data_IF_680805887430
#
_entry.id   IF_680805887430
#
_cell.length_a   1.000
_cell.length_b   1.000
_cell.length_c   1.000
_cell.angle_alpha   90.00
_cell.angle_beta   90.00
_cell.angle_gamma   90.00
#
_symmetry.space_group_name_H-M   'P 1'
#
loop_
_entity.id
_entity.type
_entity.pdbx_description
1 polymer ?
#
# COMPACT_ATOMS: atom_id res chain seq x y z
N UNK A 1 42.90 -25.65 14.18
CA UNK A 1 42.41 -24.27 13.22
C UNK A 1 43.10 -23.40 14.81
N UNK A 2 43.83 -22.41 14.03
CA UNK A 2 44.76 -21.48 14.81
C UNK A 2 43.56 -20.66 16.02
N UNK A 3 44.30 -19.99 16.97
CA UNK A 3 43.25 -19.51 18.04
C UNK A 3 42.45 -18.21 17.34
N UNK A 4 43.45 -17.22 16.65
CA UNK A 4 42.77 -16.10 15.53
C UNK A 4 41.67 -16.50 14.57
N UNK A 5 42.03 -17.54 14.01
CA UNK A 5 41.09 -18.15 13.08
C UNK A 5 39.96 -18.44 13.45
N UNK A 6 39.36 -19.22 14.52
CA UNK A 6 38.33 -19.76 15.56
C UNK A 6 37.88 -18.38 15.72
N UNK A 7 38.40 -17.40 16.56
CA UNK A 7 37.52 -16.30 16.45
C UNK A 7 37.31 -15.34 16.23
N UNK A 8 37.85 -15.27 14.27
CA UNK A 8 37.03 -14.82 13.42
C UNK A 8 36.22 -15.70 12.88
N UNK A 9 35.90 -16.90 12.72
CA UNK A 9 34.98 -17.35 12.11
C UNK A 9 33.81 -17.46 13.58
N UNK A 10 34.26 -17.23 14.67
CA UNK A 10 32.83 -17.17 15.93
C UNK A 10 32.28 -16.22 15.48
N UNK A 11 32.99 -14.90 15.30
CA UNK A 11 32.76 -13.49 15.25
C UNK A 11 31.98 -13.13 14.58
N UNK A 12 32.30 -13.76 12.96
CA UNK A 12 31.38 -14.00 11.62
C UNK A 12 30.28 -14.75 11.82
N UNK A 13 29.90 -15.73 12.49
CA UNK A 13 28.76 -16.56 12.82
C UNK A 13 28.22 -15.68 13.75
N UNK A 14 28.53 -14.97 14.58
CA UNK A 14 27.64 -13.68 15.44
C UNK A 14 27.19 -13.39 14.66
N UNK A 15 27.57 -12.43 13.74
CA UNK A 15 27.22 -11.50 13.00
C UNK A 15 26.01 -11.67 12.32
N UNK A 16 26.69 -13.07 11.29
CA UNK A 16 25.43 -13.49 10.50
C UNK A 16 24.21 -14.22 11.08
N UNK A 17 24.40 -15.12 12.50
CA UNK A 17 23.07 -14.92 13.37
C UNK A 17 22.11 -13.66 13.71
N UNK A 18 23.27 -12.58 14.05
CA UNK A 18 22.78 -11.44 14.37
C UNK A 18 21.50 -10.86 13.11
N UNK A 19 22.18 -10.74 12.23
CA UNK A 19 22.09 -9.73 10.72
C UNK A 19 20.41 -10.48 10.70
N UNK A 20 20.54 -12.50 10.46
CA UNK A 20 19.41 -13.06 10.28
C UNK A 20 18.11 -12.63 10.91
N UNK A 21 18.47 -12.75 11.89
CA UNK A 21 17.48 -12.21 13.05
C UNK A 21 16.92 -11.07 13.53
N UNK A 22 17.82 -9.56 12.89
CA UNK A 22 17.45 -8.59 13.18
C UNK A 22 16.75 -8.03 12.09
N UNK A 23 16.77 -8.85 10.86
CA UNK A 23 16.22 -8.50 9.41
C UNK A 23 14.70 -8.70 9.52
N UNK A 24 14.39 -9.93 10.19
CA UNK A 24 13.06 -10.43 10.38
C UNK A 24 11.78 -9.13 11.48
N UNK A 25 12.90 -8.02 11.91
CA UNK A 25 11.95 -6.91 12.68
C UNK A 25 12.39 -5.85 11.44
N UNK A 26 13.14 -5.64 10.68
CA UNK A 26 13.23 -4.27 9.76
C UNK A 26 12.51 -4.79 8.50
N UNK A 27 12.19 -5.83 8.33
CA UNK A 27 11.57 -6.58 7.53
C UNK A 27 9.94 -6.01 7.66
N UNK A 28 9.30 -6.28 8.96
CA UNK A 28 8.68 -5.61 9.64
C UNK A 28 8.03 -4.69 9.38
N UNK A 29 9.06 -3.55 9.24
CA UNK A 29 9.07 -2.48 9.93
C UNK A 29 8.71 -1.66 8.45
N UNK A 30 9.84 -1.85 7.17
CA UNK A 30 9.47 -2.13 6.07
C UNK A 30 8.00 -2.16 5.21
N UNK A 31 7.58 -3.59 5.82
CA UNK A 31 6.09 -4.13 5.40
C UNK A 31 4.97 -2.90 5.80
N UNK A 32 5.05 -2.40 7.68
CA UNK A 32 4.22 -1.07 7.84
C UNK A 32 4.55 -0.09 7.09
N UNK A 33 5.48 0.70 6.80
CA UNK A 33 6.37 1.35 5.69
C UNK A 33 5.75 1.56 4.16
N UNK A 34 5.07 0.49 4.07
CA UNK A 34 4.49 -0.28 2.41
C UNK A 34 6.03 -0.09 1.63
N UNK A 35 7.51 -0.76 2.07
CA UNK A 35 8.55 -0.61 1.49
C UNK A 35 9.02 0.47 0.92
N UNK A 36 8.08 1.62 1.63
CA UNK A 36 9.29 3.33 0.85
C UNK A 36 10.42 3.27 1.52
N UNK A 37 11.63 3.38 0.33
CA UNK A 37 12.47 4.21 0.73
C UNK A 37 12.75 5.32 1.90
N UNK A 38 13.17 5.26 2.58
CA UNK A 38 14.29 6.05 3.75
C UNK A 38 12.95 6.63 5.01
N UNK A 39 11.72 5.21 4.71
CA UNK A 39 11.23 5.28 5.95
C UNK A 39 11.26 4.68 7.59
N UNK A 40 12.20 3.29 6.75
CA UNK A 40 12.86 2.37 7.81
C UNK A 40 13.92 3.23 8.44
N UNK A 41 15.18 3.65 8.14
CA UNK A 41 16.17 4.47 8.44
C UNK A 41 14.94 5.46 9.47
N UNK A 42 13.99 6.71 8.85
CA UNK A 42 13.16 7.34 9.60
C UNK A 42 13.14 7.02 10.78
N UNK A 43 12.08 5.64 10.80
CA UNK A 43 11.28 5.29 12.17
C UNK A 43 11.98 4.62 13.42
N UNK A 44 13.06 4.24 12.89
CA UNK A 44 14.54 4.12 13.52
C UNK A 44 15.05 4.74 14.51
N UNK A 45 15.24 6.32 14.02
CA UNK A 45 15.71 7.66 14.42
C UNK A 45 14.78 8.03 15.48
N UNK A 46 12.91 8.01 15.01
CA UNK A 46 11.65 7.70 15.91
C UNK A 46 12.19 7.57 17.08
N UNK A 47 12.19 5.86 17.03
CA UNK A 47 12.29 4.99 18.15
C UNK A 47 13.74 5.46 18.97
N UNK A 48 14.48 5.80 18.85
CA UNK A 48 15.75 6.13 19.70
C UNK A 48 15.53 7.49 20.46
N UNK A 49 15.05 8.84 19.30
CA UNK A 49 14.52 9.72 19.95
C UNK A 49 13.50 9.23 21.27
N UNK A 50 12.48 8.38 21.18
CA UNK A 50 11.15 8.10 21.68
C UNK A 50 11.68 6.97 22.97
N UNK A 51 12.61 6.30 23.00
CA UNK A 51 13.11 5.39 23.88
C UNK A 51 14.38 4.55 23.61
N UNK A 52 15.13 5.73 24.48
CA UNK A 52 16.75 6.07 24.55
C UNK A 52 17.66 4.80 24.56
N UNK A 53 16.79 3.55 25.14
CA UNK A 53 17.41 1.87 25.80
C UNK A 53 17.72 2.00 24.52
N UNK A 54 17.70 1.76 23.33
CA UNK A 54 18.12 1.40 22.08
C UNK A 54 19.83 1.87 22.27
N UNK A 55 19.92 3.41 22.50
CA UNK A 55 21.20 3.78 21.98
C UNK A 55 21.98 3.22 22.96
N UNK A 56 21.35 2.73 24.80
CA UNK A 56 22.31 2.09 25.54
C UNK A 56 23.06 0.74 24.90
N UNK A 57 22.01 -0.14 24.34
CA UNK A 57 22.65 -1.07 23.58
C UNK A 57 23.44 -1.10 22.54
N UNK A 58 23.57 -0.25 21.72
CA UNK A 58 24.16 -0.03 20.59
C UNK A 58 25.62 0.75 21.47
N UNK A 59 25.64 1.51 22.28
CA UNK A 59 26.67 1.99 23.03
C UNK A 59 27.61 0.85 23.91
N UNK A 60 26.99 0.05 24.52
CA UNK A 60 27.47 -1.09 25.30
C UNK A 60 27.95 -2.03 23.92
N UNK A 61 27.77 -2.48 22.94
CA UNK A 61 27.73 -2.90 21.92
C UNK A 61 29.03 -2.47 21.21
N UNK A 62 29.26 -1.20 20.93
CA UNK A 62 30.20 -0.32 20.67
C UNK A 62 31.78 -0.31 21.45
N UNK A 63 31.60 0.06 22.85
CA UNK A 63 32.36 -0.97 23.91
C UNK A 63 32.93 -2.25 23.67
N UNK A 64 31.98 -2.72 23.94
CA UNK A 64 32.69 -4.46 23.41
C UNK A 64 33.73 -4.34 22.29
N UNK A 65 32.93 -3.85 21.01
CA UNK A 65 33.94 -3.93 19.78
C UNK A 65 35.04 -3.55 20.15
N UNK A 66 35.14 -2.05 20.66
CA UNK A 66 36.41 -1.45 20.93
C UNK A 66 37.32 -1.71 21.85
N UNK A 67 36.65 -2.51 23.42
CA UNK A 67 37.37 -3.27 23.83
C UNK A 67 37.92 -4.85 23.42
N UNK A 68 37.29 -5.29 22.19
CA UNK A 68 37.98 -6.56 21.53
C UNK A 68 39.67 -6.21 20.68
N UNK A 69 39.70 -4.98 20.19
CA UNK A 69 40.35 -4.21 19.59
C UNK A 69 41.29 -4.20 20.59
N UNK A 70 41.17 -2.67 21.43
CA UNK A 70 42.21 -1.73 22.08
C UNK A 70 41.97 -2.96 23.19
N UNK A 71 41.42 -3.49 23.67
CA UNK A 71 41.49 -3.78 25.13
C UNK A 71 42.85 -5.29 25.29
N UNK A 72 43.22 -6.09 24.41
CA UNK A 72 43.62 -6.75 24.16
C UNK A 72 44.87 -6.95 23.26
N UNK A 73 45.30 -5.84 23.30
CA UNK A 73 46.41 -5.03 22.56
C UNK A 73 47.04 -4.17 23.61
N UNK A 74 46.48 -3.44 24.62
CA UNK A 74 46.64 -2.70 25.38
C UNK A 74 47.02 -3.21 26.83
N UNK A 75 46.32 -3.92 27.05
CA UNK A 75 45.78 -4.31 28.47
C UNK A 75 46.69 -6.11 28.50
N UNK A 76 47.24 -6.59 27.53
CA UNK A 76 47.96 -7.76 26.89
C UNK A 76 46.89 -9.01 27.74
N UNK A 77 45.89 -8.83 27.29
CA UNK A 77 44.42 -9.75 27.56
C UNK A 77 44.24 -9.92 26.78
N UNK A 78 44.66 -11.67 26.13
CA UNK A 78 43.86 -11.46 24.97
C UNK A 78 42.93 -12.75 24.83
N UNK A 79 42.42 -13.02 25.77
CA UNK A 79 40.84 -13.35 26.19
C UNK A 79 39.65 -11.81 25.69
N UNK A 80 40.25 -10.57 25.99
CA UNK A 80 39.42 -9.70 25.74
C UNK A 80 39.17 -9.71 24.24
N UNK A 81 39.46 -10.17 22.89
CA UNK A 81 39.20 -10.71 21.34
C UNK A 81 37.66 -11.16 21.57
N UNK A 82 37.67 -11.81 22.42
CA UNK A 82 36.23 -12.62 22.34
C UNK A 82 35.17 -11.90 22.16
N UNK A 83 34.65 -10.66 22.88
CA UNK A 83 33.96 -9.45 23.20
C UNK A 83 33.89 -9.52 21.60
N UNK A 84 34.40 -9.59 20.46
CA UNK A 84 33.80 -9.10 19.08
C UNK A 84 32.66 -10.04 18.62
N UNK A 85 32.46 -11.50 19.67
CA UNK A 85 31.89 -12.60 19.74
C UNK A 85 30.09 -12.25 20.44
N UNK A 86 30.03 -11.61 21.07
CA UNK A 86 29.29 -10.73 22.16
C UNK A 86 28.85 -9.71 21.29
N UNK A 87 29.61 -8.74 21.28
CA UNK A 87 28.79 -7.06 20.40
C UNK A 87 27.98 -7.71 19.82
N UNK A 88 27.90 -8.48 18.25
CA UNK A 88 26.79 -8.36 17.50
C UNK A 88 25.72 -9.11 17.83
N UNK A 89 25.34 -9.57 19.69
CA UNK A 89 24.48 -9.63 20.28
C UNK A 89 23.44 -9.14 20.87
N UNK A 90 24.90 -7.87 21.59
CA UNK A 90 23.85 -7.16 22.44
C UNK A 90 22.93 -5.95 21.57
N UNK A 91 23.02 -6.14 20.01
CA UNK A 91 21.69 -5.31 19.34
C UNK A 91 20.73 -6.19 19.19
N UNK A 92 20.73 -7.08 19.48
CA UNK A 92 19.29 -8.07 19.11
C UNK A 92 18.29 -7.51 19.80
N UNK A 93 18.14 -7.13 21.14
CA UNK A 93 16.94 -6.31 21.64
C UNK A 93 16.67 -5.01 20.88
N UNK A 94 17.37 -4.72 19.83
CA UNK A 94 16.97 -3.53 19.21
C UNK A 94 16.37 -3.86 17.82
N UNK A 95 15.05 -2.61 17.37
CA UNK A 95 14.45 -2.01 17.70
C UNK A 95 13.85 -2.59 19.59
N UNK A 96 14.10 -2.03 20.70
CA UNK A 96 13.41 -2.34 22.08
C UNK A 96 12.22 -2.25 21.99
N UNK A 97 11.35 -3.45 22.50
CA UNK A 97 9.96 -3.66 22.38
C UNK A 97 9.75 -3.91 20.94
N UNK A 98 9.94 -4.06 19.69
CA UNK A 98 9.90 -4.65 18.55
C UNK A 98 9.50 -6.25 18.53
N UNK A 99 8.65 -7.42 19.29
CA UNK A 99 9.33 -8.57 18.86
C UNK A 99 9.08 -9.58 17.92
N UNK A 100 9.52 -10.37 17.88
CA UNK A 100 10.04 -11.38 16.37
C UNK A 100 8.52 -11.87 16.13
N UNK A 101 8.02 -11.71 17.30
CA UNK A 101 6.05 -12.46 16.59
C UNK A 101 5.41 -11.18 16.64
N UNK A 102 4.82 -10.68 15.79
CA UNK A 102 3.85 -9.39 15.61
C UNK A 102 2.90 -9.17 16.37
N UNK A 103 2.69 -8.06 17.64
CA UNK A 103 1.86 -7.93 18.48
C UNK A 103 -0.01 -7.86 17.47
N UNK A 104 0.14 -7.52 15.85
CA UNK A 104 -1.05 -6.95 15.70
C UNK A 104 -1.67 -8.34 14.63
N UNK A 105 -0.24 -8.40 13.80
CA UNK A 105 -0.23 -9.68 13.02
C UNK A 105 1.33 -9.86 12.85
N UNK A 106 1.28 -11.35 11.91
CA UNK A 106 2.49 -11.70 11.62
C UNK A 106 3.26 -11.11 10.38
N UNK A 107 4.38 -11.61 10.46
CA UNK A 107 5.04 -11.16 9.23
C UNK A 107 5.09 -12.09 7.58
N UNK A 108 4.10 -11.59 6.69
CA UNK A 108 3.35 -11.80 5.71
C UNK A 108 4.38 -11.97 4.41
N UNK A 109 4.92 -13.45 4.41
CA UNK A 109 6.33 -13.39 3.69
C UNK A 109 5.51 -13.51 2.31
N UNK A 110 5.47 -12.53 2.11
CA UNK A 110 5.53 -11.90 0.29
C UNK A 110 6.85 -11.94 -0.15
N UNK A 111 6.65 -12.84 -1.78
CA UNK A 111 7.89 -12.19 -2.69
C UNK A 111 8.66 -10.78 -2.30
N UNK A 112 7.69 -9.84 -2.32
CA UNK A 112 8.57 -8.74 -2.22
C UNK A 112 8.85 -8.47 -0.65
N UNK A 113 8.25 -9.30 0.42
CA UNK A 113 9.44 -9.76 1.12
C UNK A 113 10.83 -10.15 1.40
N UNK A 114 10.64 -11.14 0.74
CA UNK A 114 12.17 -11.80 0.96
C UNK A 114 12.46 -11.47 -0.36
N UNK A 115 12.48 -10.17 -1.14
CA UNK A 115 13.17 -9.64 -1.88
C UNK A 115 14.05 -8.51 -0.93
N UNK A 116 13.14 -8.19 -0.45
CA UNK A 116 13.62 -7.08 1.10
C UNK A 116 14.66 -7.72 2.19
N UNK A 117 14.23 -8.85 2.26
CA UNK A 117 15.13 -9.64 3.78
C UNK A 117 16.62 -9.72 2.34
N UNK A 118 16.31 -10.45 1.38
CA UNK A 118 17.66 -10.81 0.59
C UNK A 118 18.69 -9.89 0.25
N UNK A 119 17.58 -9.02 -0.16
CA UNK A 119 18.52 -7.46 -0.41
C UNK A 119 19.04 -7.12 0.61
N UNK A 120 18.92 -6.98 2.06
CA UNK A 120 19.55 -5.91 3.50
C UNK A 120 19.99 -7.16 3.29
N UNK A 121 20.39 -8.49 3.53
CA UNK A 121 21.03 -9.67 3.90
C UNK A 121 22.45 -9.50 3.06
N UNK A 122 22.50 -9.28 1.84
CA UNK A 122 23.40 -9.32 0.63
C UNK A 122 24.04 -8.04 0.92
N UNK A 123 23.69 -6.68 0.80
CA UNK A 123 24.02 -5.70 2.19
C UNK A 123 25.02 -5.53 2.84
N UNK A 124 24.20 -6.33 3.77
CA UNK A 124 25.31 -6.83 5.20
C UNK A 124 26.37 -7.57 4.95
N UNK A 125 26.24 -8.55 4.04
CA UNK A 125 27.08 -9.57 4.07
C UNK A 125 28.34 -8.41 3.16
N UNK A 126 28.12 -7.85 2.27
CA UNK A 126 29.21 -7.29 1.49
C UNK A 126 29.53 -6.21 2.63
N UNK A 127 28.92 -5.15 2.51
CA UNK A 127 29.48 -4.54 3.92
C UNK A 127 30.18 -4.97 5.28
N UNK A 128 30.07 -6.07 5.92
CA UNK A 128 30.27 -7.00 6.80
C UNK A 128 31.76 -7.66 6.15
N UNK A 129 32.08 -8.20 4.58
CA UNK A 129 32.81 -8.26 4.75
C UNK A 129 34.18 -7.07 4.44
N UNK A 130 34.11 -5.76 3.91
CA UNK A 130 34.48 -5.01 3.74
C UNK A 130 34.86 -4.42 5.22
N UNK A 131 34.27 -4.68 6.20
CA UNK A 131 34.71 -3.93 7.24
C UNK A 131 35.57 -5.24 8.45
N UNK A 132 34.93 -6.36 7.76
CA UNK A 132 36.09 -7.05 8.69
C UNK A 132 37.48 -7.45 7.83
N UNK A 133 37.23 -7.20 6.78
CA UNK A 133 38.99 -7.26 6.15
C UNK A 133 39.32 -5.86 6.55
N UNK A 134 38.75 -4.59 7.23
CA UNK A 134 39.56 -3.44 8.04
C UNK A 134 40.15 -3.19 8.94
N UNK A 135 38.75 -3.82 9.47
CA UNK A 135 38.71 -3.84 11.44
C UNK A 135 38.69 -5.18 11.83
N UNK A 136 39.08 -6.32 11.37
CA UNK A 136 39.18 -7.57 11.95
C UNK A 136 37.75 -8.25 12.52
N UNK A 137 37.65 -9.31 13.74
CA UNK A 137 36.69 -9.76 13.97
C UNK A 137 35.47 -8.61 14.29
N UNK A 138 35.85 -7.59 14.90
CA UNK A 138 34.79 -6.26 15.72
C UNK A 138 34.50 -5.65 14.27
N UNK A 139 35.04 -5.91 12.98
CA UNK A 139 34.02 -5.26 11.77
C UNK A 139 32.99 -5.55 11.66
N UNK A 140 32.69 -6.88 12.19
CA UNK A 140 31.50 -7.63 12.09
C UNK A 140 29.89 -6.74 12.45
N UNK A 141 30.26 -5.68 13.47
CA UNK A 141 29.54 -5.52 14.19
C UNK A 141 28.67 -4.00 13.28
N UNK A 142 29.75 -3.24 12.40
CA UNK A 142 29.41 -2.63 11.81
C UNK A 142 28.18 -2.48 10.66
N UNK A 143 28.03 -3.48 9.94
CA UNK A 143 26.83 -3.77 8.95
C UNK A 143 25.18 -3.80 9.84
N UNK A 144 25.55 -4.22 11.00
CA UNK A 144 24.21 -4.36 12.06
C UNK A 144 23.93 -3.38 12.57
N UNK A 145 24.95 -2.19 13.15
CA UNK A 145 24.34 -1.04 13.17
C UNK A 145 23.83 -0.39 12.52
N UNK A 146 24.28 -0.37 10.81
CA UNK A 146 23.45 0.37 10.10
C UNK A 146 22.32 -0.85 9.11
N UNK A 147 21.71 -1.49 9.60
CA UNK A 147 20.84 -2.56 9.31
C UNK A 147 19.72 -1.36 8.69
N UNK A 148 19.39 -0.30 9.61
CA UNK A 148 18.12 0.94 8.78
C UNK A 148 18.55 1.44 7.66
N UNK A 149 19.63 1.98 7.45
CA UNK A 149 19.85 2.86 6.34
C UNK A 149 20.49 1.55 5.37
N UNK A 150 20.82 0.41 5.26
CA UNK A 150 21.02 -0.74 4.73
C UNK A 150 19.73 -1.19 3.92
N UNK A 151 18.64 -0.93 4.90
CA UNK A 151 17.26 -1.57 4.48
C UNK A 151 16.95 -0.44 3.38
N UNK A 152 16.78 0.77 3.97
CA UNK A 152 16.50 1.76 2.73
C UNK A 152 17.21 2.11 1.74
N UNK A 153 18.37 1.58 1.82
CA UNK A 153 19.26 1.31 0.27
C UNK A 153 18.84 -0.21 -0.52
N UNK A 154 18.60 -1.13 0.04
CA UNK A 154 17.90 -2.00 -1.13
C UNK A 154 16.56 -1.89 -0.75
N UNK A 155 15.56 -1.45 -0.51
CA UNK A 155 14.15 -0.65 -0.30
C UNK A 155 14.74 -0.09 -2.01
N UNK A 156 15.63 1.26 -1.78
CA UNK A 156 15.64 2.04 -3.09
C UNK A 156 16.19 1.39 -4.11
N UNK A 157 17.08 0.54 -4.13
CA UNK A 157 17.46 -0.43 -5.98
C UNK A 157 16.01 -0.89 -5.91
N UNK A 158 15.42 -1.81 -5.27
CA UNK A 158 14.51 -2.86 -5.55
C UNK A 158 13.50 -2.34 -5.88
N UNK A 159 13.12 -0.45 -5.51
CA UNK A 159 11.96 0.17 -5.99
C UNK A 159 12.20 0.64 -7.42
N UNK A 160 13.58 0.90 -7.96
CA UNK A 160 13.34 0.89 -9.36
C UNK A 160 13.67 -0.20 -9.87
N UNK A 161 13.81 -1.66 -10.04
CA UNK A 161 13.30 -2.49 -10.31
C UNK A 161 12.35 -2.93 -10.66
N UNK A 162 11.72 -2.47 -9.31
CA UNK A 162 9.83 -3.59 -9.27
C UNK A 162 9.31 -2.17 -10.10
N UNK A 163 9.37 -1.24 -10.37
CA UNK A 163 8.97 0.08 -10.96
C UNK A 163 9.06 -0.35 -12.73
N UNK A 164 9.53 -0.90 -12.84
CA UNK A 164 10.24 -0.73 -14.54
C UNK A 164 9.52 -2.75 -14.76
N UNK A 165 9.18 -3.67 -13.90
CA UNK A 165 8.31 -5.03 -13.93
C UNK A 165 7.02 -4.71 -13.16
N UNK A 166 6.50 -3.08 -12.64
CA UNK A 166 4.86 -2.99 -12.55
C UNK A 166 4.86 -2.23 -13.78
N UNK A 167 5.49 -1.26 -14.23
CA UNK A 167 4.96 -0.54 -16.02
C UNK A 167 4.85 -1.83 -16.69
N UNK A 168 5.33 -2.70 -17.04
CA UNK A 168 5.15 -3.93 -17.67
C UNK A 168 3.68 -4.48 -17.94
N UNK A 169 3.52 -5.25 -16.04
CA UNK A 169 2.15 -5.52 -15.35
C UNK A 169 0.90 -4.79 -15.96
N UNK A 170 1.28 -3.09 -15.94
CA UNK A 170 0.10 -2.56 -15.96
C UNK A 170 -0.33 -2.13 -17.66
N UNK A 171 1.04 -2.60 -18.77
CA UNK A 171 0.87 -2.21 -19.66
C UNK A 171 0.13 -3.23 -20.19
N UNK A 172 0.26 -4.82 -19.97
CA UNK A 172 -0.11 -5.57 -20.26
C UNK A 172 -1.67 -6.00 -20.00
N UNK A 173 -1.89 -5.02 -18.89
CA UNK A 173 -3.68 -5.24 -18.36
C UNK A 173 -3.90 -4.09 -19.35
N UNK A 174 -3.48 -3.09 -19.80
CA UNK A 174 -4.17 -1.99 -20.40
C UNK A 174 -4.26 -2.82 -22.02
N UNK A 175 -3.69 -3.91 -22.36
CA UNK A 175 -3.81 -4.01 -23.68
C UNK A 175 -4.42 -5.16 -23.90
N UNK A 176 -4.43 -5.81 -22.83
CA UNK A 176 -5.64 -7.09 -22.37
C UNK A 176 -7.24 -6.26 -22.44
N UNK A 177 -7.08 -4.87 -21.77
CA UNK A 177 -8.67 -4.42 -21.88
C UNK A 177 -8.89 -4.07 -22.97
N UNK A 178 -7.73 -3.27 -23.96
CA UNK A 178 -7.89 -3.27 -25.05
C UNK A 178 -8.60 -4.22 -26.36
N UNK A 179 -8.00 -5.34 -25.96
CA UNK A 179 -8.41 -6.46 -26.52
C UNK A 179 -9.67 -7.01 -26.02
N UNK A 180 -10.13 -7.39 -25.15
CA UNK A 180 -11.31 -7.63 -24.86
C UNK A 180 -12.48 -6.78 -24.88
N UNK A 181 -12.17 -5.54 -24.38
CA UNK A 181 -13.17 -4.05 -25.22
C UNK A 181 -14.81 -4.09 -24.36
N UNK A 182 -14.29 -4.32 -22.89
CA UNK A 182 -15.62 -4.59 -21.83
C UNK A 182 -15.75 -2.92 -21.75
N UNK A 183 -17.27 -3.16 -21.30
CA UNK A 183 -17.57 -1.36 -20.90
C UNK A 183 -17.08 -1.41 -19.46
N UNK A 184 -16.57 -0.52 -19.12
CA UNK A 184 -15.94 -0.07 -18.10
C UNK A 184 -16.54 1.00 -16.99
N UNK A 185 -17.24 0.30 -16.18
CA UNK A 185 -17.81 1.29 -15.35
C UNK A 185 -16.69 1.59 -13.66
N UNK A 186 -16.39 2.60 -13.75
CA UNK A 186 -15.36 3.18 -12.51
C UNK A 186 -16.29 3.67 -11.36
N UNK A 187 -15.62 3.51 -10.68
CA UNK A 187 -16.57 3.74 -9.02
C UNK A 187 -15.23 4.42 -7.52
N UNK A 188 -15.84 5.46 -7.63
CA UNK A 188 -15.27 6.51 -6.65
C UNK A 188 -15.63 7.07 -5.48
N UNK A 189 -15.68 7.07 -4.63
CA UNK A 189 -16.18 7.49 -3.23
C UNK A 189 -15.44 7.61 -1.90
N UNK A 190 -15.62 8.26 -1.42
CA UNK A 190 -15.28 8.90 0.35
C UNK A 190 -15.28 6.88 1.09
N UNK A 191 -16.64 6.79 1.12
CA UNK A 191 -17.43 5.43 1.83
C UNK A 191 -18.23 4.84 0.31
N UNK A 192 -18.92 3.71 0.67
CA UNK A 192 -19.41 2.81 0.05
C UNK A 192 -18.75 2.35 -1.38
N UNK A 193 -17.51 2.69 -1.69
CA UNK A 193 -16.89 2.18 -3.10
C UNK A 193 -17.17 0.59 -3.19
N UNK A 194 -16.94 -0.48 -2.75
CA UNK A 194 -17.13 -1.87 -2.28
C UNK A 194 -18.38 -1.87 -2.22
N UNK A 195 -19.36 -1.23 -1.80
CA UNK A 195 -20.79 -2.16 -1.75
C UNK A 195 -21.66 -1.59 -2.96
N UNK A 196 -21.46 -0.24 -3.44
CA UNK A 196 -21.83 -0.30 -5.18
C UNK A 196 -21.01 -0.35 -5.66
N UNK A 197 -19.76 -0.91 -6.17
CA UNK A 197 -19.32 -2.02 -6.73
C UNK A 197 -19.76 -3.32 -7.01
N UNK A 198 -20.25 -4.09 -5.62
CA UNK A 198 -20.65 -5.20 -5.64
C UNK A 198 -22.17 -4.97 -6.03
N UNK A 199 -23.24 -4.02 -5.59
CA UNK A 199 -24.39 -3.74 -6.13
C UNK A 199 -24.35 -3.74 -7.85
N UNK A 200 -23.35 -2.74 -8.53
CA UNK A 200 -23.67 -3.20 -9.96
C UNK A 200 -23.05 -4.14 -10.65
N UNK A 201 -22.06 -5.32 -9.82
CA UNK A 201 -21.84 -6.64 -10.50
C UNK A 201 -22.82 -7.34 -10.31
N UNK A 202 -23.86 -7.32 -9.47
CA UNK A 202 -24.75 -7.84 -9.14
C UNK A 202 -25.67 -7.72 -10.10
N UNK A 203 -26.40 -6.62 -10.20
CA UNK A 203 -27.62 -5.65 -10.63
C UNK A 203 -26.87 -6.40 -12.45
N UNK A 204 -25.95 -5.74 -12.82
CA UNK A 204 -25.23 -6.10 -14.28
C UNK A 204 -24.84 -7.28 -14.64
N UNK A 205 -24.71 -8.18 -13.78
CA UNK A 205 -24.03 -10.05 -13.76
C UNK A 205 -25.40 -10.45 -14.27
N UNK A 206 -26.91 -9.87 -13.96
CA UNK A 206 -27.84 -11.13 -14.44
C UNK A 206 -27.93 -10.90 -15.52
N UNK A 207 -27.75 -10.18 -16.32
CA UNK A 207 -27.66 -9.72 -17.81
C UNK A 207 -26.35 -9.64 -18.84
N UNK A 208 -25.10 -9.76 -18.15
CA UNK A 208 -24.25 -9.11 -19.03
C UNK A 208 -22.82 -10.27 -18.50
N UNK A 209 -22.01 -10.47 -18.96
CA UNK A 209 -20.58 -10.82 -18.20
C UNK A 209 -20.26 -9.94 -17.75
N UNK A 210 -20.13 -10.11 -16.83
CA UNK A 210 -19.27 -8.98 -15.61
C UNK A 210 -18.28 -9.70 -14.55
N UNK A 211 -17.05 -8.71 -14.69
CA UNK A 211 -15.67 -8.89 -13.74
C UNK A 211 -16.03 -7.51 -12.85
N UNK A 212 -15.81 -7.66 -11.68
CA UNK A 212 -15.47 -6.56 -10.39
C UNK A 212 -14.03 -7.11 -10.03
N UNK A 213 -13.44 -5.68 -9.95
CA UNK A 213 -12.70 -5.74 -8.41
C UNK A 213 -12.67 -6.50 -7.16
N UNK A 214 -11.96 -7.31 -6.87
CA UNK A 214 -12.10 -7.94 -5.57
C UNK A 214 -11.13 -7.28 -4.79
N UNK A 215 -12.58 -7.38 -3.72
CA UNK A 215 -11.75 -6.75 -2.27
C UNK A 215 -11.83 -5.17 -2.46
N UNK A 216 -10.80 -4.17 -1.80
CA UNK A 216 -10.36 -2.93 -2.41
C UNK A 216 -9.70 -2.93 -3.10
N UNK A 217 -9.46 -3.56 -4.19
CA UNK A 217 -8.10 -3.94 -5.34
C UNK A 217 -8.75 -2.34 -6.29
N UNK A 218 -8.37 -1.03 -5.67
CA UNK A 218 -8.87 0.13 -6.19
C UNK A 218 -7.28 0.91 -6.64
N UNK A 219 -6.27 0.92 -6.58
CA UNK A 219 -4.70 1.20 -6.98
C UNK A 219 -4.68 0.65 -8.50
N UNK A 220 -3.33 1.49 -9.02
CA UNK A 220 -2.95 0.59 -10.19
C UNK A 220 -2.71 -0.39 -10.48
N UNK A 221 -2.08 -0.99 -9.65
CA UNK A 221 -1.37 -2.82 -9.31
C UNK A 221 -2.54 -3.43 -9.13
N UNK A 222 -3.57 -3.15 -7.91
CA UNK A 222 -4.94 -3.87 -7.83
C UNK A 222 -5.38 -3.87 -9.20
N UNK A 223 -5.57 -3.08 -9.62
CA UNK A 223 -6.51 -2.80 -11.39
C UNK A 223 -5.90 -3.79 -12.28
N UNK A 224 -4.56 -3.35 -12.51
CA UNK A 224 -4.05 -4.29 -13.40
C UNK A 224 -3.92 -6.24 -12.71
N UNK A 225 -4.09 -6.18 -11.69
CA UNK A 225 -4.48 -7.57 -11.37
C UNK A 225 -5.41 -8.06 -11.66
N UNK A 226 -6.22 -7.64 -11.74
CA UNK A 226 -7.51 -8.20 -11.73
C UNK A 226 -8.07 -8.23 -13.23
N UNK A 227 -7.65 -7.08 -13.90
CA UNK A 227 -7.74 -7.37 -15.57
C UNK A 227 -6.62 -8.43 -16.27
N UNK A 228 -5.89 -8.65 -15.62
CA UNK A 228 -4.22 -9.51 -16.34
C UNK A 228 -4.77 -11.05 -15.75
N UNK A 229 -5.52 -11.26 -14.33
CA UNK A 229 -6.10 -12.25 -13.76
C UNK A 229 -7.49 -12.73 -14.76
N UNK A 230 -8.29 -12.02 -14.29
CA UNK A 230 -9.62 -12.36 -14.68
C UNK A 230 -10.83 -11.80 -15.50
N UNK A 231 -10.21 -11.03 -16.08
CA UNK A 231 -10.59 -10.74 -17.54
C UNK A 231 -10.37 -11.37 -18.71
N UNK A 232 -11.47 -12.01 -19.46
CA UNK A 232 -11.64 -13.21 -20.02
C UNK A 232 -12.20 -12.60 -21.58
N UNK A 233 -12.04 -13.29 -22.71
CA UNK A 233 -13.08 -12.87 -23.63
C UNK A 233 -14.21 -13.14 -23.55
N UNK A 234 -15.38 -12.27 -23.91
CA UNK A 234 -16.79 -12.70 -23.91
C UNK A 234 -17.14 -11.49 -22.45
N UNK A 235 -16.26 -10.96 -21.84
CA UNK A 235 -16.16 -9.95 -20.74
C UNK A 235 -17.32 -8.47 -21.12
N UNK A 236 -18.67 -8.41 -21.09
CA UNK A 236 -19.17 -7.68 -21.53
C UNK A 236 -18.95 -6.16 -20.37
N UNK A 237 -18.84 -6.15 -19.12
CA UNK A 237 -18.47 -5.25 -18.10
C UNK A 237 -17.69 -6.01 -17.00
N UNK A 238 -16.84 -4.22 -17.40
CA UNK A 238 -15.72 -4.49 -16.28
C UNK A 238 -15.81 -3.57 -15.17
N UNK A 239 -16.43 -3.49 -13.88
CA UNK A 239 -16.71 -2.60 -12.69
C UNK A 239 -15.16 -2.76 -12.31
N UNK A 240 -14.22 -1.35 -12.12
CA UNK A 240 -13.63 -0.76 -11.73
C UNK A 240 -13.67 0.38 -10.53
N UNK A 241 -12.83 -0.29 -8.81
CA UNK A 241 -13.13 0.56 -7.84
C UNK A 241 -11.51 1.39 -8.03
N UNK A 242 -12.17 2.40 -7.88
CA UNK A 242 -10.67 3.65 -8.49
C UNK A 242 -10.69 4.35 -6.77
N UNK A 243 -9.69 4.69 -6.01
CA UNK A 243 -8.87 4.52 -4.65
C UNK A 243 -7.89 5.87 -5.00
N UNK A 244 -7.78 6.65 -4.40
CA UNK A 244 -6.61 7.74 -4.06
C UNK A 244 -6.09 7.89 -2.84
N UNK A 245 -4.40 8.67 -2.68
CA UNK A 245 -4.82 9.04 -1.80
C UNK A 245 -3.93 10.44 -1.61
N UNK A 246 -3.96 10.82 -2.69
CA UNK A 246 -3.65 12.18 -2.94
C UNK A 246 -3.90 12.54 -4.21
N UNK A 247 -4.03 13.67 -4.45
CA UNK A 247 -4.28 14.18 -6.09
C UNK A 247 -3.71 13.99 -7.23
N UNK A 248 -4.11 13.54 -8.55
CA UNK A 248 -3.75 13.14 -9.41
C UNK A 248 -4.19 11.61 -9.38
N UNK A 249 -4.31 10.51 -8.74
CA UNK A 249 -3.98 9.68 -8.35
C UNK A 249 -5.23 8.60 -9.11
N UNK A 250 -6.74 9.32 -9.23
CA UNK A 250 -7.75 8.97 -9.88
C UNK A 250 -7.37 9.17 -11.35
N UNK A 251 -7.24 10.63 -11.28
CA UNK A 251 -6.34 10.95 -13.61
C UNK A 251 -5.46 9.91 -13.63
N UNK A 252 -4.48 9.27 -12.96
CA UNK A 252 -3.54 8.23 -13.30
C UNK A 252 -4.20 6.72 -13.76
N UNK A 253 -5.38 6.42 -12.63
CA UNK A 253 -5.96 5.59 -13.15
C UNK A 253 -6.99 5.01 -14.11
N UNK A 254 -7.62 6.46 -14.39
CA UNK A 254 -8.47 6.65 -16.06
C UNK A 254 -7.77 6.72 -16.72
N UNK A 255 -6.35 7.43 -16.90
CA UNK A 255 -5.72 7.14 -18.05
C UNK A 255 -5.61 5.89 -18.47
N UNK A 256 -4.92 4.79 -17.95
CA UNK A 256 -4.46 3.47 -17.56
C UNK A 256 -5.71 2.54 -18.18
N UNK A 257 -7.09 2.98 -17.52
CA UNK A 257 -8.38 2.12 -17.55
C UNK A 257 -9.37 3.19 -17.66
N UNK A 258 -9.55 3.81 -18.98
CA UNK A 258 -10.69 4.46 -19.28
C UNK A 258 -12.06 4.41 -19.23
N UNK A 259 -12.65 4.80 -18.09
CA UNK A 259 -13.62 4.73 -17.80
C UNK A 259 -14.72 4.92 -18.91
N UNK A 260 -15.86 4.16 -19.46
CA UNK A 260 -17.28 4.55 -20.38
C UNK A 260 -18.35 5.03 -19.22
N UNK A 261 -18.29 4.30 -17.92
CA UNK A 261 -19.12 5.39 -16.87
C UNK A 261 -18.43 5.37 -15.62
N UNK A 262 -18.75 6.88 -15.68
CA UNK A 262 -17.86 7.25 -14.10
C UNK A 262 -19.24 6.91 -12.66
N UNK A 263 -18.91 6.61 -11.66
CA UNK A 263 -19.86 7.42 -10.39
C UNK A 263 -18.73 7.35 -9.56
N UNK A 264 -19.44 8.21 -8.36
CA UNK A 264 -19.00 8.76 -7.39
C UNK A 264 -20.32 8.53 -5.90
N UNK A 265 -20.08 7.95 -5.30
CA UNK A 265 -21.17 7.30 -4.10
C UNK A 265 -21.15 8.88 -3.06
N UNK A 266 -19.78 8.91 -2.64
CA UNK A 266 -20.02 10.34 -2.12
C UNK A 266 -18.32 10.87 -1.17
N UNK A 267 -18.97 12.28 -0.81
CA UNK A 267 -17.64 12.95 -0.94
C UNK A 267 -17.54 13.00 1.04
N UNK A 268 -16.66 12.68 1.66
CA UNK A 268 -16.09 12.60 3.16
C UNK A 268 -15.43 12.60 3.41
N UNK A 269 -14.74 12.69 4.96
CA UNK A 269 -13.53 13.42 5.69
C UNK A 269 -12.13 12.31 5.35
N UNK A 270 -12.68 11.01 4.80
CA UNK A 270 -11.99 10.13 4.06
C UNK A 270 -10.49 10.59 3.85
N UNK A 271 -9.39 10.44 4.29
CA UNK A 271 -8.25 11.07 3.57
C UNK A 271 -7.81 12.19 3.63
N UNK A 272 -8.36 12.90 4.72
CA UNK A 272 -8.22 14.17 5.16
C UNK A 272 -6.70 14.40 5.85
N UNK A 273 -6.21 13.25 6.52
CA UNK A 273 -4.79 13.73 7.40
C UNK A 273 -3.77 13.92 5.85
N UNK A 274 -3.97 13.20 4.87
CA UNK A 274 -3.10 13.93 3.42
C UNK A 274 -3.67 14.47 2.57
N UNK A 275 -4.67 14.36 2.58
CA UNK A 275 -4.89 15.84 1.71
C UNK A 275 -5.40 17.27 2.19
N UNK A 276 -5.53 17.26 3.48
CA UNK A 276 -5.23 18.28 4.40
C UNK A 276 -7.12 19.04 3.94
N UNK A 277 -7.90 19.01 3.48
CA UNK A 277 -9.09 19.59 3.08
C UNK A 277 -10.43 18.56 2.21
N UNK A 278 -11.29 19.13 2.77
CA UNK A 278 -12.84 18.58 1.50
C UNK A 278 -12.63 18.74 0.56
N UNK A 279 -12.12 20.01 0.03
CA UNK A 279 -11.97 20.83 -1.25
C UNK A 279 -11.21 20.05 -2.01
N UNK A 280 -10.08 19.89 -1.20
CA UNK A 280 -8.94 18.96 -1.60
C UNK A 280 -8.98 16.62 -2.49
N UNK A 281 -9.99 16.74 -1.06
CA UNK A 281 -10.82 15.44 -1.45
C UNK A 281 -11.91 15.17 -2.30
N UNK A 282 -12.58 16.46 -2.56
CA UNK A 282 -13.47 16.81 -3.76
C UNK A 282 -12.85 16.74 -5.26
N UNK A 283 -11.79 17.60 -5.73
CA UNK A 283 -11.58 17.86 -6.83
C UNK A 283 -10.53 16.56 -7.21
N UNK A 284 -9.81 16.07 -6.09
CA UNK A 284 -9.17 14.23 -6.42
C UNK A 284 -9.96 12.92 -6.83
N UNK A 285 -11.27 13.42 -6.08
CA UNK A 285 -12.66 12.32 -6.67
C UNK A 285 -12.54 12.75 -7.71
N UNK A 286 -13.09 14.08 -8.28
CA UNK A 286 -14.04 14.40 -9.32
C UNK A 286 -13.28 14.12 -10.66
N UNK A 287 -11.49 13.90 -10.44
CA UNK A 287 -10.75 13.31 -11.22
C UNK A 287 -11.61 11.76 -12.37
N UNK A 288 -12.67 11.30 -11.78
CA UNK A 288 -12.60 10.26 -12.28
C UNK A 288 -14.21 10.48 -13.51
N UNK A 289 -14.22 11.68 -13.59
CA UNK A 289 -15.13 11.95 -14.05
C UNK A 289 -14.53 12.76 -15.62
N UNK A 290 -13.14 13.14 -15.49
CA UNK A 290 -12.45 13.54 -16.59
C UNK A 290 -12.70 12.85 -18.11
N UNK A 291 -12.61 11.98 -17.85
CA UNK A 291 -12.50 11.20 -19.55
C UNK A 291 -13.80 10.63 -19.24
N UNK A 292 -14.70 10.35 -18.97
CA UNK A 292 -16.27 9.23 -18.68
C UNK A 292 -16.89 10.14 -19.54
N UNK A 293 -17.59 9.52 -20.82
CA UNK A 293 -18.31 9.90 -21.16
C UNK A 293 -20.00 10.28 -20.75
N UNK A 294 -20.03 9.44 -19.60
CA UNK A 294 -21.46 8.94 -18.87
C UNK A 294 -21.07 9.24 -17.57
N UNK A 295 -21.67 10.11 -16.74
CA UNK A 295 -21.19 10.14 -15.30
C UNK A 295 -22.72 9.92 -14.53
N UNK A 296 -22.46 9.04 -13.43
CA UNK A 296 -23.84 9.28 -12.28
C UNK A 296 -23.11 10.00 -11.22
N UNK A 297 -24.08 10.46 -10.68
CA UNK A 297 -23.42 11.54 -9.70
C UNK A 297 -24.67 11.69 -8.72
N UNK A 298 -24.61 11.02 -7.22
CA UNK A 298 -25.73 11.44 -6.44
C UNK A 298 -25.52 13.29 -6.14
N UNK A 299 -26.67 13.75 -6.42
CA UNK A 299 -27.15 15.40 -5.87
C UNK A 299 -27.46 15.82 -4.56
N UNK A 300 -27.55 14.84 -3.86
CA UNK A 300 -28.11 14.98 -2.48
C UNK A 300 -26.58 15.73 -1.44
N UNK A 301 -25.64 15.55 -2.31
CA UNK A 301 -24.45 16.89 -2.11
C UNK A 301 -24.28 18.02 -2.75
N UNK A 302 -24.32 19.03 -1.90
CA UNK A 302 -24.44 20.59 -3.23
C UNK A 302 -23.39 20.94 -4.07
N UNK A 303 -21.91 20.25 -3.38
CA UNK A 303 -20.37 20.29 -4.51
C UNK A 303 -20.78 18.92 -5.55
N UNK A 304 -21.01 17.60 -5.51
CA UNK A 304 -22.05 16.78 -6.22
C UNK A 304 -22.85 16.97 -7.43
N UNK A 305 -23.80 18.18 -6.92
CA UNK A 305 -24.43 18.93 -7.52
C UNK A 305 -23.79 20.18 -8.98
N UNK A 306 -23.26 20.26 -8.26
CA UNK A 306 -22.16 21.68 -8.97
C UNK A 306 -21.56 20.84 -10.08
N UNK A 307 -20.56 19.50 -9.75
CA UNK A 307 -19.97 18.59 -10.50
C UNK A 307 -20.71 18.18 -11.78
N UNK A 308 -22.44 18.04 -11.15
CA UNK A 308 -23.10 17.63 -12.12
C UNK A 308 -23.65 18.21 -13.56
N UNK A 309 -23.48 19.57 -12.83
CA UNK A 309 -23.74 20.69 -13.99
C UNK A 309 -22.93 21.36 -14.70
N UNK A 310 -21.59 20.78 -13.95
CA UNK A 310 -19.90 20.82 -14.65
C UNK A 310 -19.85 20.12 -15.84
N UNK A 311 -20.51 18.67 -15.71
CA UNK A 311 -20.47 17.54 -16.73
C UNK A 311 -21.30 17.66 -17.83
N UNK A 312 -22.26 18.51 -17.54
CA UNK A 312 -23.65 18.75 -18.47
C UNK A 312 -22.96 19.69 -19.17
N UNK A 313 -22.79 20.79 -18.77
CA UNK A 313 -22.28 21.88 -19.72
C UNK A 313 -20.83 21.46 -20.22
N UNK A 314 -20.02 20.50 -20.23
CA UNK A 314 -18.69 19.91 -21.06
C UNK A 314 -19.58 19.05 -22.10
N UNK A 315 -21.16 18.69 -22.09
CA UNK A 315 -21.89 17.50 -23.30
C UNK A 315 -21.44 16.40 -22.58
N UNK A 316 -21.49 15.80 -21.37
CA UNK A 316 -21.13 14.23 -21.22
C UNK A 316 -22.74 14.00 -21.25
N UNK A 317 -23.10 13.07 -21.21
CA UNK A 317 -24.17 12.06 -20.37
C UNK A 317 -24.19 12.12 -18.83
N UNK A 318 -25.36 13.57 -18.25
CA UNK A 318 -25.19 13.31 -16.69
C UNK A 318 -26.29 12.23 -16.17
N UNK A 319 -26.40 11.11 -15.47
CA UNK A 319 -27.13 10.35 -14.16
C UNK A 319 -26.99 10.81 -12.99
N UNK A 320 -27.98 11.88 -12.80
CA UNK A 320 -28.19 12.41 -11.32
C UNK A 320 -28.88 11.11 -10.65
N UNK A 321 -28.82 11.03 -9.33
CA UNK A 321 -29.77 10.15 -8.27
C UNK A 321 -29.27 10.75 -7.09
N UNK A 322 -30.62 10.56 -6.38
CA UNK A 322 -30.89 10.84 -5.28
C UNK A 322 -31.46 9.79 -3.94
N UNK A 323 -31.04 9.81 -3.14
CA UNK A 323 -31.60 8.83 -1.92
C UNK A 323 -32.18 9.66 -1.04
N UNK A 324 -32.27 11.05 -1.26
CA UNK A 324 -32.76 12.03 -0.07
C UNK A 324 -33.70 12.20 -0.51
N UNK A 325 -34.71 12.11 -1.56
CA UNK A 325 -36.23 12.78 -2.38
C UNK A 325 -36.00 13.72 -2.84
N UNK A 326 -34.72 14.41 -3.40
CA UNK A 326 -34.58 15.72 -4.44
C UNK A 326 -34.72 14.92 -5.85
N UNK A 327 -34.88 15.89 -6.58
CA UNK A 327 -35.18 15.69 -7.88
C UNK A 327 -33.88 15.30 -8.85
N UNK A 328 -34.14 13.75 -9.06
CA UNK A 328 -32.74 13.30 -10.17
C UNK A 328 -33.54 12.27 -11.28
N UNK A 329 -33.14 12.28 -12.06
CA UNK A 329 -33.12 11.34 -12.51
C UNK A 329 -33.38 9.53 -12.00
N UNK A 330 -32.74 9.47 -11.05
CA UNK A 330 -33.10 8.18 -10.53
C UNK A 330 -33.59 8.44 -9.15
N UNK A 331 -34.62 8.01 -8.50
CA UNK A 331 -34.99 8.47 -6.89
C UNK A 331 -35.30 7.07 -6.40
N UNK A 332 -34.54 6.96 -4.92
CA UNK A 332 -34.41 5.75 -3.91
C UNK A 332 -34.73 5.99 -3.00
N UNK A 333 -36.24 5.35 -2.39
CA UNK A 333 -36.52 5.68 -1.11
C UNK A 333 -36.24 4.13 -0.28
N UNK A 334 -35.24 4.83 0.84
CA UNK A 334 -34.94 3.55 1.35
C UNK A 334 -35.55 3.56 2.63
N UNK A 335 -37.06 3.69 2.64
CA UNK A 335 -37.78 3.91 4.30
C UNK A 335 -39.11 3.01 3.48
N UNK A 336 -39.52 3.37 2.32
CA UNK A 336 -40.68 2.74 1.20
C UNK A 336 -39.96 1.39 0.61
N UNK A 337 -38.65 1.48 0.71
CA UNK A 337 -38.59 0.16 -0.50
C UNK A 337 -38.68 0.72 -2.09
N UNK A 338 -38.90 1.47 -2.44
CA UNK A 338 -39.15 2.09 -4.16
C UNK A 338 -38.22 2.71 -4.44
N UNK A 339 -38.08 2.61 -5.68
CA UNK A 339 -37.28 3.55 -6.52
C UNK A 339 -38.18 4.03 -7.99
N UNK A 340 -37.59 5.11 -8.57
CA UNK A 340 -38.42 5.85 -9.22
C UNK A 340 -37.36 6.20 -10.77
N UNK A 341 -36.94 5.67 -11.51
CA UNK A 341 -36.49 5.99 -12.99
C UNK A 341 -36.73 7.12 -13.60
N UNK A 342 -37.54 7.99 -13.02
CA UNK A 342 -37.93 9.41 -13.64
C UNK A 342 -38.28 10.15 -13.47
N UNK A 343 -38.45 11.99 -13.22
CA UNK A 343 -39.07 12.70 -12.83
C UNK A 343 -40.85 12.56 -12.33
N UNK A 344 -41.38 11.80 -13.52
CA UNK A 344 -42.80 11.71 -13.99
C UNK A 344 -43.05 10.23 -13.74
N UNK A 345 -42.52 9.09 -13.76
CA UNK A 345 -42.51 7.67 -13.29
C UNK A 345 -43.01 6.96 -12.48
N UNK A 346 -43.93 6.70 -12.16
CA UNK A 346 -44.40 5.75 -10.99
C UNK A 346 -43.31 4.71 -10.07
N UNK A 347 -43.37 4.80 -8.81
CA UNK A 347 -42.57 4.47 -8.17
C UNK A 347 -42.77 2.64 -8.15
N UNK A 348 -41.71 1.83 -8.16
CA UNK A 348 -41.68 0.58 -8.54
C UNK A 348 -41.11 -0.03 -6.90
N UNK A 349 -41.69 -1.17 -6.58
CA UNK A 349 -41.07 -1.91 -5.61
C UNK A 349 -40.17 -1.83 -5.57
N UNK A 350 -38.68 -2.28 -4.56
CA UNK A 350 -37.47 -2.72 -4.56
C UNK A 350 -37.22 -3.28 -3.21
N UNK A 351 -36.24 -4.33 -3.03
CA UNK A 351 -36.28 -5.43 -1.98
C UNK A 351 -34.77 -4.54 -1.89
N UNK A 352 -34.60 -3.44 -0.50
CA UNK A 352 -33.98 -3.49 -0.15
C UNK A 352 -32.92 -3.70 0.83
N UNK A 353 -31.50 -4.62 0.77
CA UNK A 353 -30.78 -5.36 1.92
C UNK A 353 -30.78 -4.26 3.14
N UNK A 354 -30.51 -5.48 3.97
CA UNK A 354 -30.41 -4.73 5.32
C UNK A 354 -29.16 -4.31 5.52
N UNK A 355 -29.26 -3.20 5.82
CA UNK A 355 -27.94 -2.57 5.79
C UNK A 355 -26.94 -1.65 4.94
N UNK A 356 -27.83 -1.83 3.87
CA UNK A 356 -27.72 -1.32 2.33
C UNK A 356 -27.82 0.61 2.38
N UNK A 357 -27.03 1.13 2.19
CA UNK A 357 -26.96 2.85 2.09
C UNK A 357 -27.72 3.18 0.91
N UNK A 358 -28.45 4.04 1.39
CA UNK A 358 -29.39 3.83 -0.12
C UNK A 358 -28.77 4.60 -0.97
N UNK A 359 -28.04 5.75 -0.90
CA UNK A 359 -27.25 6.41 -1.90
C UNK A 359 -26.19 5.40 -2.45
N UNK A 360 -25.90 4.40 -2.44
CA UNK A 360 -25.11 3.60 -2.87
C UNK A 360 -25.60 2.34 -3.93
N UNK A 361 -26.93 2.18 -3.63
CA UNK A 361 -28.03 1.49 -4.42
C UNK A 361 -28.23 2.62 -5.19
N UNK A 362 -28.65 3.62 -5.31
CA UNK A 362 -29.14 4.82 -6.02
C UNK A 362 -28.16 5.21 -7.38
N UNK A 363 -26.53 5.29 -6.77
CA UNK A 363 -25.40 4.99 -7.54
C UNK A 363 -25.57 3.48 -8.39
N UNK A 364 -25.56 2.77 -7.83
CA UNK A 364 -25.35 1.45 -8.62
C UNK A 364 -26.71 1.30 -9.64
N UNK A 365 -27.89 1.48 -9.28
CA UNK A 365 -29.18 1.94 -10.25
C UNK A 365 -29.15 2.72 -11.35
N UNK A 366 -28.43 4.30 -11.06
CA UNK A 366 -27.83 4.78 -12.62
C UNK A 366 -26.79 4.10 -13.18
#
# INVERSE_FOLDING_TARGET
MSPDLLLLVAAITSGVVTAALMNLKWVRVAQRVHYLPREVARLERLWFDRQPLGALWWGGAAILALTSVQGSAWLNMPELAWLAVIAPLMILPTPWRLPFRGVTSPLAWTPRAQRAYAGIFVLQLVLGTLTVVVLGPAGVLIPLLFTANLADLALGFLWYLERNLTMKFVSQAQRKLKRVKPRVVAITGSYGKTSTKGYVATLVGGTHSTVASPASFNNLMGLSKTINEHLVAGTSVFVAEMGMNAEGRIRELSNWFPPDIAAITVIGEAHMERLGSKEAIFRAKAEITEKAPTVVLPIDQSELRTLAEKCARAKKTVITVSAQGKKADIVLDPDLGTVKYGPQDQPSPMEIPPFGHGVNIAVALG
#
